data_IF_501357512598
#
_entry.id   IF_501357512598
#
_cell.length_a   1.000
_cell.length_b   1.000
_cell.length_c   1.000
_cell.angle_alpha   90.00
_cell.angle_beta   90.00
_cell.angle_gamma   90.00
#
_symmetry.space_group_name_H-M   'P 1'
#
loop_
_entity.id
_entity.type
_entity.pdbx_description
1 polymer ?
#
# COMPACT_ATOMS: atom_id res chain seq x y z
N UNK A 1 15.05 22.39 -53.36
CA UNK A 1 15.90 21.16 -52.13
C UNK A 1 15.51 20.79 -50.89
N UNK A 2 14.76 19.99 -51.43
CA UNK A 2 13.36 19.36 -50.39
C UNK A 2 14.36 18.22 -49.77
N UNK A 3 14.78 18.69 -48.42
CA UNK A 3 15.64 17.36 -47.54
C UNK A 3 14.30 16.92 -46.78
N UNK A 4 14.45 15.43 -47.13
CA UNK A 4 13.59 14.30 -46.61
C UNK A 4 14.22 13.48 -46.00
N UNK A 5 14.34 12.98 -44.93
CA UNK A 5 14.67 12.74 -43.67
C UNK A 5 14.03 11.75 -43.59
N UNK A 6 14.59 10.38 -43.38
CA UNK A 6 13.42 8.91 -43.38
C UNK A 6 13.11 8.80 -41.86
N UNK A 7 11.77 8.30 -42.70
CA UNK A 7 10.59 8.48 -41.58
C UNK A 7 11.19 6.75 -41.10
N UNK A 8 11.21 6.51 -39.76
CA UNK A 8 11.49 5.50 -39.38
C UNK A 8 9.98 4.36 -39.06
N UNK A 9 9.68 3.75 -39.80
CA UNK A 9 8.64 2.84 -39.93
C UNK A 9 9.14 1.83 -38.49
N UNK A 10 8.18 2.61 -37.52
CA UNK A 10 8.08 1.38 -36.54
C UNK A 10 7.04 0.10 -36.91
N UNK A 11 7.77 -0.67 -37.11
CA UNK A 11 7.65 -1.88 -37.41
C UNK A 11 7.10 -2.60 -36.22
N UNK A 12 5.41 -2.70 -36.05
CA UNK A 12 5.08 -3.52 -35.56
C UNK A 12 5.30 -4.98 -35.19
N UNK A 13 6.33 -5.02 -33.90
CA UNK A 13 6.41 -6.76 -34.07
C UNK A 13 5.45 -7.88 -33.34
N UNK A 14 4.88 -7.91 -34.37
CA UNK A 14 4.37 -8.99 -34.31
C UNK A 14 4.57 -10.42 -33.66
N UNK A 15 4.45 -10.49 -32.24
CA UNK A 15 4.94 -11.58 -32.20
C UNK A 15 4.71 -12.23 -30.74
N UNK A 16 3.73 -11.23 -30.20
CA UNK A 16 3.54 -11.71 -28.52
C UNK A 16 2.43 -12.04 -28.69
N UNK A 17 2.64 -13.95 -28.50
CA UNK A 17 1.64 -15.37 -28.02
C UNK A 17 1.49 -14.40 -26.45
N UNK A 18 0.24 -13.73 -26.56
CA UNK A 18 -0.31 -14.11 -25.25
C UNK A 18 -0.62 -14.64 -24.54
N UNK A 19 0.16 -15.58 -23.67
CA UNK A 19 -0.04 -16.74 -22.80
C UNK A 19 -1.56 -16.44 -22.49
N UNK A 20 -2.45 -17.04 -23.00
CA UNK A 20 -3.75 -16.98 -22.60
C UNK A 20 -3.25 -17.76 -21.26
N UNK A 21 -4.06 -17.37 -19.86
CA UNK A 21 -3.94 -17.89 -18.47
C UNK A 21 -5.10 -18.72 -18.62
N UNK A 22 -4.78 -20.04 -18.06
CA UNK A 22 -5.68 -21.02 -18.17
C UNK A 22 -6.46 -21.06 -17.05
N UNK A 23 -5.86 -19.69 -15.73
CA UNK A 23 -7.38 -19.73 -14.91
C UNK A 23 -8.24 -19.67 -15.26
N UNK A 24 -9.58 -20.12 -14.31
CA UNK A 24 -10.90 -19.25 -14.13
C UNK A 24 -11.61 -19.82 -13.53
N UNK A 25 -12.70 -19.03 -12.81
CA UNK A 25 -13.78 -18.82 -11.72
C UNK A 25 -14.33 -19.84 -12.30
N UNK A 26 -15.22 -21.06 -11.96
CA UNK A 26 -15.90 -21.59 -12.61
C UNK A 26 -17.83 -21.53 -12.29
N UNK A 27 -17.39 -21.09 -10.36
CA UNK A 27 -18.52 -20.91 -10.10
C UNK A 27 -18.29 -20.42 -8.73
N UNK A 28 -19.81 -19.72 -8.12
CA UNK A 28 -19.42 -18.97 -6.71
C UNK A 28 -20.91 -19.65 -6.17
N UNK A 29 -20.58 -20.15 -4.74
CA UNK A 29 -21.19 -20.79 -4.19
C UNK A 29 -21.55 -20.33 -2.61
N UNK A 30 -22.34 -20.17 -2.40
CA UNK A 30 -23.16 -19.66 -0.76
C UNK A 30 -22.70 -21.38 0.08
N UNK A 31 -21.70 -20.94 0.95
CA UNK A 31 -21.32 -21.82 2.08
C UNK A 31 -21.75 -21.14 4.03
N UNK A 32 -21.87 -22.26 4.29
CA UNK A 32 -21.91 -21.32 5.65
C UNK A 32 -20.89 -22.56 6.69
N UNK A 33 -19.84 -23.27 5.83
CA UNK A 33 -18.44 -24.14 6.33
C UNK A 33 -17.77 -22.93 7.65
N UNK A 34 -17.67 -23.40 8.78
CA UNK A 34 -16.53 -22.40 9.69
C UNK A 34 -17.51 -21.10 9.55
N UNK A 35 -18.42 -20.79 9.53
CA UNK A 35 -19.07 -19.80 9.94
C UNK A 35 -20.83 -20.13 10.16
N UNK A 36 -21.13 -18.91 11.03
CA UNK A 36 -22.66 -18.88 11.66
C UNK A 36 -23.12 -17.57 10.58
N UNK A 37 -22.29 -17.61 9.59
CA UNK A 37 -23.45 -16.32 8.66
C UNK A 37 -23.12 -16.93 7.24
N UNK A 38 -24.21 -16.77 6.63
CA UNK A 38 -23.68 -17.40 5.08
C UNK A 38 -22.69 -16.27 4.35
N UNK A 39 -21.50 -16.93 3.60
CA UNK A 39 -20.77 -16.11 3.06
C UNK A 39 -20.36 -17.08 1.46
N UNK A 40 -20.30 -16.10 0.79
CA UNK A 40 -19.52 -16.91 -0.93
C UNK A 40 -18.46 -17.02 -1.39
N UNK A 41 -18.08 -18.27 -1.55
CA UNK A 41 -17.34 -19.19 -2.02
C UNK A 41 -16.65 -18.89 -3.96
N UNK A 42 -15.81 -18.86 -3.93
CA UNK A 42 -15.42 -18.76 -5.65
C UNK A 42 -14.56 -20.29 -6.08
N UNK A 43 -15.23 -21.00 -6.93
CA UNK A 43 -14.39 -22.28 -7.36
C UNK A 43 -13.41 -21.93 -8.27
N UNK A 44 -12.14 -21.59 -7.89
CA UNK A 44 -11.04 -21.56 -8.72
C UNK A 44 -10.68 -23.05 -9.58
N UNK A 45 -10.49 -23.01 -11.29
CA UNK A 45 -10.05 -23.97 -11.55
C UNK A 45 -8.56 -23.44 -12.82
N UNK A 46 -8.06 -24.26 -12.38
CA UNK A 46 -6.07 -24.12 -12.67
C UNK A 46 -5.55 -25.34 -13.04
N UNK A 47 -4.72 -25.45 -14.16
CA UNK A 47 -4.42 -26.55 -15.13
C UNK A 47 -3.86 -27.72 -13.67
N UNK A 48 -4.64 -28.45 -13.44
CA UNK A 48 -4.59 -29.81 -13.23
C UNK A 48 -5.35 -29.34 -11.52
N UNK A 49 -5.99 -28.89 -11.01
CA UNK A 49 -5.94 -28.30 -9.72
C UNK A 49 -7.43 -27.47 -9.82
N UNK A 50 -8.41 -28.10 -8.47
CA UNK A 50 -9.42 -26.78 -8.01
C UNK A 50 -8.96 -26.59 -6.80
N UNK A 51 -9.83 -25.37 -6.49
CA UNK A 51 -9.53 -24.66 -5.55
C UNK A 51 -10.70 -23.77 -4.52
N UNK A 52 -11.25 -23.87 -3.84
CA UNK A 52 -12.55 -23.10 -2.98
C UNK A 52 -11.94 -21.95 -2.41
N UNK A 53 -11.93 -20.85 -2.58
CA UNK A 53 -11.80 -19.40 -1.53
C UNK A 53 -12.91 -18.42 -1.78
N UNK A 54 -12.80 -17.93 -0.80
CA UNK A 54 -13.82 -16.94 -0.25
C UNK A 54 -12.65 -15.39 -0.37
N UNK A 55 -13.79 -14.41 -0.73
CA UNK A 55 -13.39 -13.03 -1.00
C UNK A 55 -12.23 -12.73 -0.09
N UNK A 56 -11.91 -12.65 1.31
CA UNK A 56 -11.13 -12.22 2.56
C UNK A 56 -9.70 -13.17 1.85
N UNK A 57 -9.94 -14.34 1.48
CA UNK A 57 -8.83 -14.83 1.19
C UNK A 57 -7.90 -14.51 -0.18
N UNK A 58 -8.78 -13.85 -1.26
CA UNK A 58 -8.11 -12.99 -2.52
C UNK A 58 -7.53 -11.72 -1.83
N UNK A 59 -8.53 -10.94 -0.61
CA UNK A 59 -8.11 -9.89 -0.24
C UNK A 59 -6.68 -9.61 0.61
N UNK A 60 -6.52 -11.24 1.03
CA UNK A 60 -5.03 -11.22 2.32
C UNK A 60 -4.01 -11.57 0.81
N UNK A 61 -4.88 -12.27 0.14
CA UNK A 61 -3.25 -12.98 -1.13
C UNK A 61 -2.34 -11.54 -1.86
N UNK A 62 -4.15 -10.33 -1.98
CA UNK A 62 -3.06 -9.25 -2.85
C UNK A 62 -2.77 -8.70 -1.40
N UNK A 63 -2.61 -8.41 -0.90
CA UNK A 63 -2.00 -8.06 0.58
C UNK A 63 -0.79 -8.57 0.74
N UNK A 64 -0.71 -9.72 0.77
CA UNK A 64 0.52 -10.49 1.29
C UNK A 64 1.84 -10.59 -0.14
N UNK A 65 1.28 -10.77 -1.16
CA UNK A 65 1.97 -10.21 -2.30
C UNK A 65 2.41 -8.64 -2.43
N UNK A 66 1.84 -7.64 -1.91
CA UNK A 66 2.00 -6.19 -2.01
C UNK A 66 3.19 -6.08 -1.04
N UNK A 67 3.21 -6.95 0.02
CA UNK A 67 4.56 -7.37 1.42
C UNK A 67 5.56 -7.89 0.66
N UNK A 68 5.10 -8.84 -0.15
CA UNK A 68 6.54 -9.70 -0.76
C UNK A 68 6.99 -9.09 -1.54
N UNK A 69 6.39 -8.45 -2.58
CA UNK A 69 6.84 -7.98 -3.93
C UNK A 69 6.45 -6.14 -3.86
N UNK A 70 6.90 -5.34 -3.00
CA UNK A 70 6.93 -3.78 -2.47
C UNK A 70 7.31 -3.05 -4.08
N UNK A 71 7.80 -3.71 -4.89
CA UNK A 71 8.43 -2.55 -5.59
C UNK A 71 7.42 -3.02 -7.56
N UNK A 72 6.51 -4.54 -7.57
CA UNK A 72 5.49 -4.22 -7.82
C UNK A 72 4.30 -4.11 -7.94
N UNK A 73 3.70 -3.65 -9.14
CA UNK A 73 2.08 -3.20 -9.46
C UNK A 73 1.12 -4.48 -9.34
N UNK A 74 0.50 -4.61 -7.55
CA UNK A 74 -0.09 -5.84 -7.61
C UNK A 74 -1.65 -5.44 -8.17
N UNK A 75 -2.14 -6.19 -9.19
CA UNK A 75 -3.37 -6.06 -9.78
C UNK A 75 -4.54 -5.93 -8.22
N UNK A 76 -5.52 -4.60 -8.95
CA UNK A 76 -7.06 -4.76 -7.65
C UNK A 76 -7.73 -5.84 -8.10
N UNK A 77 -8.25 -6.02 -6.93
CA UNK A 77 -9.65 -6.50 -6.66
C UNK A 77 -10.82 -6.01 -6.39
N UNK A 78 -12.23 -6.70 -6.98
CA UNK A 78 -13.06 -5.62 -6.64
C UNK A 78 -13.11 -5.43 -5.19
N UNK A 79 -13.54 -3.93 -4.82
CA UNK A 79 -14.58 -3.84 -3.90
C UNK A 79 -14.96 -4.52 -2.82
N UNK A 80 -15.08 -4.84 -1.56
CA UNK A 80 -15.84 -5.78 -0.88
C UNK A 80 -17.14 -4.87 -0.53
N UNK A 81 -17.59 -3.94 -0.51
CA UNK A 81 -18.75 -3.26 -0.66
C UNK A 81 -18.67 -2.33 -1.43
N UNK A 82 -19.67 -1.80 -2.49
CA UNK A 82 -20.19 -0.46 -3.41
C UNK A 82 -21.08 0.21 -2.32
N UNK A 83 -20.68 1.29 -1.74
CA UNK A 83 -21.00 2.47 -1.00
C UNK A 83 -22.73 2.26 -1.55
N UNK A 84 -22.80 2.65 -2.57
CA UNK A 84 -24.07 2.28 -2.85
C UNK A 84 -25.25 1.23 -2.94
N UNK A 85 -24.55 -0.29 -2.76
CA UNK A 85 -25.51 -1.39 -2.43
C UNK A 85 -25.35 -1.30 -0.50
N UNK A 86 -24.68 -0.55 -0.11
CA UNK A 86 -24.95 -0.87 1.33
C UNK A 86 -26.35 0.14 2.00
N UNK A 87 -26.09 1.30 1.46
CA UNK A 87 -26.94 2.30 1.73
C UNK A 87 -28.56 2.18 1.34
N UNK A 88 -28.79 1.03 0.27
CA UNK A 88 -29.93 0.89 0.37
C UNK A 88 -30.57 -0.81 0.63
N UNK A 89 -29.78 -1.29 0.84
CA UNK A 89 -30.40 -3.04 1.44
C UNK A 89 -28.82 -3.87 2.02
N UNK A 90 -28.19 -3.66 3.07
CA UNK A 90 -26.87 -4.70 3.00
C UNK A 90 -27.81 -6.18 3.43
N UNK A 91 -28.84 -6.83 3.71
CA UNK A 91 -29.43 -7.84 3.35
C UNK A 91 -29.37 -8.61 2.45
N UNK A 92 -29.98 -7.81 1.16
CA UNK A 92 -29.98 -7.93 0.07
C UNK A 92 -28.76 -8.49 -0.91
N UNK A 93 -28.02 -7.54 -0.35
CA UNK A 93 -26.34 -7.08 -1.21
C UNK A 93 -25.94 -8.45 -1.76
N UNK A 94 -25.44 -9.12 -0.42
CA UNK A 94 -24.72 -10.01 -0.21
C UNK A 94 -25.08 -11.04 -1.22
N UNK A 95 -26.39 -11.48 -1.54
CA UNK A 95 -26.72 -12.35 -2.24
C UNK A 95 -27.16 -11.75 -3.58
N UNK A 96 -27.05 -10.74 -4.44
CA UNK A 96 -27.48 -10.46 -5.36
C UNK A 96 -26.61 -11.11 -6.68
N UNK A 97 -27.58 -11.48 -7.08
CA UNK A 97 -26.78 -12.18 -8.75
C UNK A 97 -25.61 -11.41 -9.32
N UNK A 98 -25.92 -10.41 -9.64
CA UNK A 98 -25.23 -9.46 -10.74
C UNK A 98 -23.58 -8.58 -9.84
N UNK A 99 -24.16 -8.57 -8.60
CA UNK A 99 -22.98 -8.43 -7.67
C UNK A 99 -22.19 -9.62 -7.86
N UNK A 100 -22.36 -10.81 -7.40
CA UNK A 100 -21.41 -12.11 -7.68
C UNK A 100 -21.06 -12.25 -8.72
N UNK A 101 -21.70 -12.04 -9.95
CA UNK A 101 -21.36 -12.37 -11.65
C UNK A 101 -20.15 -11.25 -11.59
N UNK A 102 -20.05 -9.86 -11.51
CA UNK A 102 -19.46 -8.46 -11.53
C UNK A 102 -17.75 -9.04 -10.73
N UNK A 103 -18.47 -9.38 -9.32
CA UNK A 103 -16.93 -10.26 -8.01
C UNK A 103 -16.30 -11.59 -9.33
N UNK A 104 -17.07 -12.28 -9.41
CA UNK A 104 -16.48 -13.55 -9.95
C UNK A 104 -15.47 -13.14 -11.07
N UNK A 105 -16.21 -11.90 -12.03
CA UNK A 105 -15.19 -11.67 -13.66
C UNK A 105 -14.03 -11.10 -12.88
N UNK A 106 -14.15 -9.83 -12.29
CA UNK A 106 -12.98 -9.25 -11.83
C UNK A 106 -12.20 -10.13 -10.95
N UNK A 107 -12.40 -11.11 -10.19
CA UNK A 107 -11.42 -12.00 -9.65
C UNK A 107 -10.57 -13.04 -10.61
N UNK A 108 -11.26 -13.41 -11.49
CA UNK A 108 -11.06 -14.16 -12.42
C UNK A 108 -9.77 -13.21 -13.11
N UNK A 109 -10.23 -11.74 -13.54
CA UNK A 109 -9.49 -11.34 -14.32
C UNK A 109 -7.58 -10.98 -13.00
N UNK A 110 -8.09 -10.99 -11.81
CA UNK A 110 -6.97 -10.32 -10.95
C UNK A 110 -5.88 -11.79 -10.70
N UNK A 111 -6.27 -12.62 -10.93
CA UNK A 111 -5.85 -14.20 -10.88
C UNK A 111 -5.11 -14.54 -12.18
N UNK A 112 -5.73 -14.26 -13.59
CA UNK A 112 -5.30 -14.13 -14.89
C UNK A 112 -4.08 -13.05 -14.86
N UNK A 113 -3.93 -11.94 -14.25
CA UNK A 113 -2.96 -10.93 -14.40
C UNK A 113 -1.74 -11.31 -13.72
N UNK A 114 -1.75 -12.20 -12.62
CA UNK A 114 -0.75 -12.94 -11.79
C UNK A 114 -0.48 -13.74 -12.33
N UNK A 115 -1.07 -14.57 -12.96
CA UNK A 115 -1.00 -15.96 -13.82
C UNK A 115 -0.06 -15.50 -15.34
N UNK A 116 0.14 -14.12 -15.70
CA UNK A 116 0.67 -13.87 -16.94
C UNK A 116 1.52 -13.11 -16.41
N UNK A 117 1.81 -12.53 -15.34
CA UNK A 117 3.03 -11.97 -14.91
C UNK A 117 4.32 -12.48 -14.44
N UNK A 118 5.22 -11.77 -15.24
CA UNK A 118 6.83 -13.07 -15.29
C UNK A 118 7.14 -13.42 -13.64
N UNK A 119 7.02 -12.24 -12.69
CA UNK A 119 7.13 -12.51 -11.24
C UNK A 119 6.17 -13.45 -10.21
N UNK A 120 5.10 -12.68 -10.52
CA UNK A 120 3.87 -12.89 -9.83
C UNK A 120 3.24 -14.58 -9.97
N UNK A 121 3.20 -15.10 -11.28
CA UNK A 121 3.20 -16.93 -11.81
C UNK A 121 3.81 -17.46 -10.99
N UNK A 122 5.12 -17.46 -10.44
CA UNK A 122 5.67 -18.20 -9.88
C UNK A 122 6.19 -18.05 -8.36
N UNK A 123 5.45 -16.93 -8.07
CA UNK A 123 5.32 -16.71 -6.77
C UNK A 123 4.89 -18.46 -5.82
N UNK A 124 5.66 -18.37 -4.81
CA UNK A 124 5.35 -19.71 -3.51
C UNK A 124 3.61 -19.59 -3.58
N UNK A 125 3.72 -17.81 -2.68
CA UNK A 125 2.22 -18.08 -2.25
C UNK A 125 0.66 -17.83 -2.73
N UNK A 126 1.02 -17.71 -4.05
CA UNK A 126 0.22 -17.53 -5.17
C UNK A 126 -0.21 -19.01 -5.89
N UNK A 127 1.08 -19.83 -5.99
CA UNK A 127 0.63 -21.12 -6.48
C UNK A 127 0.24 -22.08 -5.44
N UNK A 128 0.35 -21.71 -4.07
CA UNK A 128 -0.26 -22.20 -2.83
C UNK A 128 -1.71 -22.30 -2.84
N UNK A 129 -2.12 -20.71 -3.11
CA UNK A 129 -3.28 -20.27 -3.44
C UNK A 129 -4.20 -21.56 -3.95
N UNK A 130 -3.62 -21.65 -5.70
CA UNK A 130 -4.38 -22.46 -6.52
C UNK A 130 -4.39 -23.78 -6.10
N UNK A 131 -4.08 -24.25 -5.10
CA UNK A 131 -3.80 -25.48 -4.38
C UNK A 131 -5.27 -25.87 -3.36
N UNK A 132 -6.13 -26.59 -3.54
CA UNK A 132 -6.85 -26.94 -2.56
C UNK A 132 -6.10 -27.53 -1.54
N UNK A 133 -5.16 -28.48 -1.27
CA UNK A 133 -4.40 -29.05 -0.04
C UNK A 133 -4.39 -27.98 0.72
N UNK A 134 -3.71 -26.43 0.48
CA UNK A 134 -3.22 -25.34 1.68
C UNK A 134 -4.62 -25.26 2.03
N UNK A 135 -5.00 -24.41 3.31
CA UNK A 135 -5.99 -23.43 3.26
C UNK A 135 -5.29 -21.98 3.82
N UNK A 136 -6.07 -21.08 3.74
CA UNK A 136 -5.15 -19.77 3.77
C UNK A 136 -4.49 -19.18 4.88
N UNK A 137 -4.88 -20.09 5.92
CA UNK A 137 -4.64 -19.59 7.14
C UNK A 137 -3.02 -20.55 7.69
N UNK A 138 -2.67 -21.64 6.77
CA UNK A 138 -1.51 -22.36 6.76
C UNK A 138 -0.97 -21.51 5.84
N UNK A 139 -0.97 -21.30 4.77
CA UNK A 139 -0.41 -20.14 3.96
C UNK A 139 0.70 -19.18 4.57
N UNK A 140 -0.64 -17.88 5.20
CA UNK A 140 -0.20 -17.21 6.32
C UNK A 140 0.87 -17.18 7.40
N UNK A 141 0.69 -18.42 7.60
CA UNK A 141 1.71 -18.73 9.51
C UNK A 141 2.92 -19.82 8.44
N UNK A 142 3.40 -19.91 7.22
CA UNK A 142 4.55 -20.42 6.35
C UNK A 142 5.37 -19.35 5.91
N UNK A 143 6.87 -19.81 6.08
CA UNK A 143 7.72 -18.86 5.49
C UNK A 143 6.88 -19.06 3.85
N UNK A 144 7.28 -17.66 2.56
CA UNK A 144 7.78 -16.70 3.14
C UNK A 144 7.01 -15.57 4.04
N UNK A 145 5.79 -15.46 4.18
CA UNK A 145 4.62 -14.69 4.58
C UNK A 145 4.95 -14.43 6.29
N UNK A 146 5.77 -15.93 7.15
CA UNK A 146 5.45 -15.61 8.44
C UNK A 146 6.57 -14.94 8.71
N UNK A 147 7.84 -14.69 7.80
CA UNK A 147 8.77 -13.56 8.25
C UNK A 147 8.67 -12.83 7.88
N UNK A 148 7.82 -12.30 7.41
CA UNK A 148 7.33 -10.50 6.85
C UNK A 148 7.86 -9.43 7.98
N UNK A 149 8.49 -8.70 7.82
CA UNK A 149 8.38 -7.24 9.03
C UNK A 149 7.07 -6.64 8.61
N UNK A 150 6.79 -6.01 9.77
CA UNK A 150 5.29 -5.09 9.96
C UNK A 150 5.48 -4.36 8.95
N UNK A 151 6.41 -3.49 8.57
CA UNK A 151 6.39 -2.52 7.82
C UNK A 151 7.65 -2.85 6.85
N UNK A 152 7.20 -2.27 5.19
CA UNK A 152 8.12 -2.60 3.98
C UNK A 152 9.72 -1.66 3.99
N UNK A 153 9.06 -0.64 4.81
CA UNK A 153 10.39 0.30 5.09
C UNK A 153 11.55 -0.11 5.71
N UNK A 154 11.13 -1.51 6.85
CA UNK A 154 12.06 -2.38 7.87
C UNK A 154 12.65 -3.38 7.35
N UNK A 155 12.66 -3.10 5.62
CA UNK A 155 12.99 -4.80 4.74
C UNK A 155 13.73 -4.33 3.45
N UNK A 156 14.40 -4.63 2.90
CA UNK A 156 15.25 -4.94 1.73
C UNK A 156 14.12 -4.66 0.57
N UNK A 157 13.72 -3.89 -0.29
CA UNK A 157 12.72 -3.95 -1.40
C UNK A 157 12.51 -5.33 -2.21
N UNK A 158 13.75 -5.61 -2.31
CA UNK A 158 13.86 -7.04 -3.22
C UNK A 158 13.45 -8.43 -2.54
N UNK A 159 13.95 -8.48 -1.69
CA UNK A 159 13.94 -9.52 -0.61
C UNK A 159 13.59 -9.81 0.83
N UNK A 160 11.74 -9.11 0.85
CA UNK A 160 11.90 -8.56 2.26
C UNK A 160 11.57 -9.97 3.12
N UNK A 161 11.13 -11.03 2.63
CA UNK A 161 10.99 -12.13 3.95
C UNK A 161 13.04 -12.87 3.98
N UNK A 162 13.86 -11.86 3.69
CA UNK A 162 14.89 -12.26 4.34
C UNK A 162 14.86 -12.84 5.56
N UNK A 163 16.04 -13.64 6.10
CA UNK A 163 15.89 -13.50 7.54
C UNK A 163 16.63 -13.10 8.04
N UNK A 164 17.84 -12.67 7.66
CA UNK A 164 18.75 -11.40 8.14
C UNK A 164 18.26 -9.74 8.46
N UNK A 165 16.99 -10.14 7.57
CA UNK A 165 16.37 -7.99 7.10
C UNK A 165 16.46 -7.58 8.30
N UNK A 166 15.64 -8.23 9.58
CA UNK A 166 15.35 -7.64 10.86
C UNK A 166 16.69 -6.90 11.63
N UNK A 167 17.53 -7.55 11.26
CA UNK A 167 19.02 -7.18 11.97
C UNK A 167 19.44 -6.14 11.11
N UNK A 168 19.45 -6.30 9.95
CA UNK A 168 19.87 -5.07 9.23
C UNK A 168 18.89 -3.93 9.61
N UNK A 169 18.11 -3.85 9.30
CA UNK A 169 16.94 -2.65 9.34
C UNK A 169 16.76 -2.02 10.68
N UNK A 170 17.56 -2.63 11.85
CA UNK A 170 16.60 -2.69 13.15
C UNK A 170 17.57 -0.86 13.71
N UNK A 171 18.65 -0.59 13.04
CA UNK A 171 19.31 0.36 12.95
C UNK A 171 19.33 1.67 12.43
N UNK A 172 18.28 1.40 11.40
CA UNK A 172 18.43 2.59 9.99
C UNK A 172 17.33 3.29 10.34
N UNK A 173 17.19 4.66 10.04
CA UNK A 173 15.78 5.64 10.78
C UNK A 173 15.08 5.09 9.71
N UNK A 174 13.57 5.65 10.19
CA UNK A 174 12.08 4.93 9.83
C UNK A 174 11.69 5.90 9.17
N UNK A 175 11.37 7.17 7.84
CA UNK A 175 10.54 8.29 7.90
C UNK A 175 8.99 7.96 8.10
N UNK A 176 9.12 8.96 9.13
CA UNK A 176 7.17 8.75 9.64
C UNK A 176 6.17 9.51 8.48
N UNK A 177 6.95 10.30 7.40
CA UNK A 177 5.66 11.60 6.75
C UNK A 177 6.88 11.43 5.48
N UNK A 178 6.27 11.87 4.37
CA UNK A 178 7.09 12.05 3.46
C UNK A 178 7.58 13.77 3.57
N UNK A 179 9.06 13.66 3.35
CA UNK A 179 9.82 14.78 3.68
C UNK A 179 10.40 15.60 1.81
N UNK A 180 10.83 16.60 2.04
CA UNK A 180 11.54 17.49 0.78
C UNK A 180 12.67 16.32 0.67
N UNK A 181 13.04 15.80 -0.56
CA UNK A 181 14.57 15.20 -0.64
C UNK A 181 15.63 15.75 -0.74
N UNK A 182 16.84 15.55 -0.70
CA UNK A 182 18.11 16.49 -0.99
C UNK A 182 18.29 16.23 -2.47
N UNK A 183 18.40 15.09 -2.97
CA UNK A 183 18.37 14.44 -4.22
C UNK A 183 17.48 14.08 -5.20
N UNK A 184 16.48 14.94 -5.43
CA UNK A 184 14.66 14.39 -6.11
C UNK A 184 15.53 13.90 -7.42
N UNK A 185 14.78 12.72 -7.83
CA UNK A 185 14.67 12.35 -9.19
C UNK A 185 13.53 12.99 -10.34
N UNK A 186 14.20 13.47 -10.88
CA UNK A 186 13.40 14.44 -11.98
C UNK A 186 12.14 13.43 -12.58
N UNK A 187 12.69 11.79 -13.05
CA UNK A 187 11.81 10.97 -13.11
C UNK A 187 10.41 10.59 -12.64
N UNK A 188 11.35 10.32 -11.49
CA UNK A 188 9.97 10.03 -10.25
C UNK A 188 9.14 11.16 -10.31
N UNK A 189 9.62 12.50 -10.23
CA UNK A 189 8.43 13.87 -9.71
C UNK A 189 7.62 13.62 -10.88
N UNK A 190 8.20 13.71 -12.44
CA UNK A 190 7.36 13.86 -13.31
C UNK A 190 5.84 12.69 -13.42
N UNK A 191 6.40 11.45 -13.26
CA UNK A 191 5.46 10.50 -12.27
C UNK A 191 4.79 10.44 -11.52
N UNK A 192 4.50 11.35 -10.22
CA UNK A 192 4.04 11.43 -8.83
C UNK A 192 3.06 12.39 -9.47
N UNK A 193 3.94 13.57 -10.26
CA UNK A 193 2.75 14.53 -10.94
C UNK A 193 1.77 14.26 -12.10
N UNK A 194 2.29 12.78 -13.07
CA UNK A 194 1.06 12.72 -14.02
C UNK A 194 0.32 11.73 -13.05
N UNK A 195 0.89 10.67 -11.96
CA UNK A 195 -0.26 10.08 -11.18
C UNK A 195 -1.05 10.20 -10.52
N UNK A 196 -0.90 11.79 -10.01
CA UNK A 196 -1.62 12.59 -9.03
C UNK A 196 -3.05 12.99 -9.69
N UNK A 197 -2.69 13.66 -11.17
CA UNK A 197 -3.29 14.56 -11.81
C UNK A 197 -4.88 13.01 -12.36
N UNK A 198 -3.55 12.01 -13.05
CA UNK A 198 -4.78 10.79 -13.59
C UNK A 198 -5.93 10.34 -12.46
N UNK A 199 -4.92 9.88 -11.09
CA UNK A 199 -6.01 9.54 -10.20
C UNK A 199 -7.64 10.92 -9.87
N UNK A 200 -6.64 11.96 -9.63
CA UNK A 200 -7.66 13.09 -9.19
C UNK A 200 -8.77 12.83 -10.81
N UNK A 201 -8.51 12.98 -12.19
CA UNK A 201 -9.31 12.88 -13.19
C UNK A 201 -10.28 11.97 -12.97
N UNK A 202 -9.88 10.54 -12.59
CA UNK A 202 -10.23 8.90 -12.77
C UNK A 202 -11.71 9.71 -11.54
N UNK A 203 -10.83 9.77 -10.62
CA UNK A 203 -11.67 9.52 -9.22
C UNK A 203 -12.97 10.60 -9.31
N UNK A 204 -12.70 12.08 -9.71
CA UNK A 204 -13.63 13.27 -9.69
C UNK A 204 -14.27 13.17 -10.65
N UNK A 205 -13.90 12.81 -12.13
CA UNK A 205 -14.17 13.12 -13.65
C UNK A 205 -14.60 12.02 -14.35
N UNK A 206 -14.30 10.93 -14.24
CA UNK A 206 -14.07 9.80 -15.51
C UNK A 206 -15.16 9.06 -14.64
N UNK A 207 -15.01 8.42 -13.22
CA UNK A 207 -15.99 7.18 -12.68
C UNK A 207 -17.29 7.34 -12.24
N UNK A 208 -17.22 8.78 -11.88
CA UNK A 208 -18.98 10.04 -11.21
C UNK A 208 -19.68 9.94 -13.18
N UNK A 209 -18.49 10.54 -13.39
CA UNK A 209 -19.52 10.47 -14.86
C UNK A 209 -20.48 9.21 -15.45
N UNK A 210 -19.34 8.40 -15.79
CA UNK A 210 -19.69 6.98 -16.26
C UNK A 210 -20.78 6.74 -15.42
N UNK A 211 -20.70 6.62 -14.19
CA UNK A 211 -21.90 6.21 -13.44
C UNK A 211 -23.46 6.92 -12.92
N UNK A 212 -22.89 8.59 -13.59
CA UNK A 212 -24.52 9.03 -13.82
C UNK A 212 -25.12 9.02 -15.04
N UNK A 213 -24.01 8.07 -16.74
CA UNK A 213 -24.71 7.95 -17.17
C UNK A 213 -25.60 6.66 -17.71
N UNK A 214 -24.51 5.78 -17.10
CA UNK A 214 -25.71 4.27 -16.91
C UNK A 214 -26.71 4.55 -15.77
N UNK A 215 -26.87 5.11 -14.65
CA UNK A 215 -28.46 5.90 -14.03
C UNK A 215 -29.06 6.38 -14.90
N UNK A 216 -28.66 7.51 -15.71
CA UNK A 216 -30.19 7.47 -16.61
C UNK A 216 -30.29 7.12 -18.05
N UNK A 217 -29.08 5.83 -18.17
CA UNK A 217 -30.42 4.61 -19.14
C UNK A 217 -31.06 3.91 -18.42
N UNK A 218 -30.39 3.62 -17.38
CA UNK A 218 -31.50 2.50 -16.46
C UNK A 218 -32.48 3.20 -16.16
N UNK A 219 -32.81 4.35 -16.03
CA UNK A 219 -34.11 4.83 -15.94
C UNK A 219 -34.42 4.92 -17.33
N UNK A 220 -34.38 5.48 -18.32
CA UNK A 220 -34.59 5.32 -19.66
C UNK A 220 -35.25 4.03 -19.90
N UNK A 221 -34.63 2.95 -19.65
CA UNK A 221 -34.91 1.25 -19.68
C UNK A 221 -36.61 1.37 -18.65
N UNK A 222 -36.23 1.55 -17.90
CA UNK A 222 -37.65 1.67 -16.17
C UNK A 222 -38.69 2.27 -17.34
N UNK A 223 -38.74 3.40 -18.02
CA UNK A 223 -39.89 4.45 -18.44
C UNK A 223 -40.09 3.45 -19.83
N UNK A 224 -39.22 2.75 -20.52
CA UNK A 224 -39.92 2.10 -21.53
C UNK A 224 -40.49 0.30 -21.31
N UNK A 225 -40.10 0.32 -19.89
CA UNK A 225 -40.61 -1.37 -19.43
C UNK A 225 -42.16 -0.68 -19.38
N UNK A 226 -42.23 0.16 -18.59
CA UNK A 226 -43.53 1.09 -17.74
C UNK A 226 -44.31 1.23 -19.23
N UNK A 227 -43.82 2.14 -19.81
CA UNK A 227 -44.30 2.37 -21.17
C UNK A 227 -45.25 0.94 -21.91
N UNK A 228 -44.45 -0.06 -22.14
CA UNK A 228 -44.88 -1.31 -22.74
C UNK A 228 -45.94 -1.73 -21.82
N UNK A 229 -46.09 -2.08 -20.86
CA UNK A 229 -46.42 -2.70 -19.52
C UNK A 229 -48.09 -2.10 -20.08
N UNK A 230 -48.46 -0.57 -19.92
CA UNK A 230 -49.00 0.37 -19.73
C UNK A 230 -50.11 -0.03 -21.17
N UNK A 231 -49.31 0.46 -22.35
CA UNK A 231 -49.69 -0.09 -23.97
C UNK A 231 -50.29 -1.58 -23.83
N UNK A 232 -49.81 -2.44 -23.46
CA UNK A 232 -49.99 -3.83 -23.80
C UNK A 232 -51.49 -3.77 -22.58
N UNK A 233 -51.58 -3.24 -21.21
CA UNK A 233 -53.14 -3.64 -20.74
C UNK A 233 -53.89 -2.41 -21.44
N UNK A 234 -53.46 -1.42 -22.29
CA UNK A 234 -54.54 -0.92 -22.81
C UNK A 234 -54.81 -1.44 -24.08
N UNK A 235 -53.93 -2.35 -24.70
CA UNK A 235 -54.65 -3.29 -25.64
C UNK A 235 -55.64 -4.70 -25.29
N UNK A 236 -55.41 -5.06 -24.20
CA UNK A 236 -56.38 -5.73 -23.90
C UNK A 236 -57.79 -5.34 -23.14
N UNK A 237 -57.94 -3.63 -23.08
CA UNK A 237 -58.85 -3.28 -22.53
C UNK A 237 -60.00 -3.05 -23.95
N UNK A 238 -59.13 -2.28 -24.54
CA UNK A 238 -59.43 -1.85 -26.42
C UNK A 238 -60.08 -3.15 -27.22
N UNK A 239 -61.55 -2.71 -27.27
CA UNK A 239 -62.24 -3.63 -28.38
C UNK A 239 -62.43 -3.56 -29.75
N UNK A 240 -62.00 -2.38 -30.28
CA UNK A 240 -61.60 -1.48 -31.52
C UNK A 240 -60.80 -2.21 -32.47
N UNK A 241 -60.47 -2.32 -34.00
CA UNK A 241 -59.54 -2.34 -34.36
C UNK A 241 -58.44 -1.72 -34.19
N UNK A 242 -57.70 -0.62 -33.31
CA UNK A 242 -57.35 0.06 -32.78
C UNK A 242 -56.17 -0.82 -32.16
N UNK A 243 -57.09 -2.15 -31.21
CA UNK A 243 -56.24 -3.10 -30.45
C UNK A 243 -55.33 -4.21 -30.38
N UNK A 244 -54.33 -4.35 -32.40
CA UNK A 244 -53.41 -4.73 -32.42
C UNK A 244 -52.49 -4.11 -32.78
N UNK A 245 -53.12 -2.57 -33.12
CA UNK A 245 -51.42 -1.68 -33.01
C UNK A 245 -51.27 -1.13 -31.23
N UNK A 246 -51.93 -0.93 -30.49
CA UNK A 246 -51.13 -0.45 -29.22
C UNK A 246 -50.31 -1.53 -29.03
N UNK A 247 -50.58 -3.05 -28.90
CA UNK A 247 -50.48 -4.52 -28.80
C UNK A 247 -49.13 -4.43 -29.46
N UNK A 248 -48.76 -3.61 -30.96
CA UNK A 248 -47.73 -3.33 -31.20
C UNK A 248 -46.54 -2.48 -31.31
N UNK A 249 -47.22 -1.83 -30.81
CA UNK A 249 -46.38 0.06 -29.87
C UNK A 249 -45.69 -1.04 -28.70
N UNK A 250 -46.97 -1.43 -27.94
CA UNK A 250 -46.53 -1.97 -26.40
C UNK A 250 -45.38 -2.99 -27.00
N UNK A 251 -45.51 -3.89 -27.74
CA UNK A 251 -44.43 -4.91 -28.19
C UNK A 251 -42.75 -4.24 -28.61
N UNK A 252 -43.02 -3.45 -28.83
CA UNK A 252 -41.85 -2.81 -29.56
C UNK A 252 -40.88 -1.80 -27.94
N UNK A 253 -42.19 -0.97 -27.37
CA UNK A 253 -41.46 -0.71 -26.14
C UNK A 253 -40.59 -1.69 -25.26
N UNK A 254 -41.17 -3.05 -24.95
CA UNK A 254 -40.21 -3.94 -24.10
C UNK A 254 -39.45 -4.87 -25.35
N UNK A 255 -39.23 -5.07 -26.55
CA UNK A 255 -38.27 -5.15 -27.13
C UNK A 255 -37.22 -3.94 -27.18
N UNK A 256 -37.69 -2.91 -27.11
CA UNK A 256 -36.51 -1.58 -26.30
C UNK A 256 -35.81 -1.91 -25.23
N UNK A 257 -36.87 -2.25 -24.35
CA UNK A 257 -36.24 -1.86 -22.99
C UNK A 257 -35.78 -3.55 -22.54
N UNK A 258 -35.47 -4.56 -23.18
CA UNK A 258 -34.56 -5.88 -23.32
C UNK A 258 -33.59 -5.46 -24.12
N UNK A 259 -33.32 -4.56 -24.90
CA UNK A 259 -32.41 -3.73 -26.32
C UNK A 259 -30.96 -3.10 -25.16
N UNK A 260 -32.24 -2.54 -24.34
CA UNK A 260 -31.39 -1.24 -23.66
C UNK A 260 -30.70 -1.76 -22.46
N UNK A 261 -31.51 -3.00 -21.70
CA UNK A 261 -30.81 -4.02 -20.70
C UNK A 261 -29.23 -4.35 -20.95
N UNK A 262 -29.79 -5.38 -21.99
CA UNK A 262 -28.63 -6.20 -22.75
C UNK A 262 -27.47 -5.19 -22.89
N UNK A 263 -27.29 -4.40 -23.43
CA UNK A 263 -26.51 -3.02 -23.94
C UNK A 263 -26.06 -2.36 -22.14
N UNK A 264 -26.88 -2.15 -21.38
CA UNK A 264 -26.27 -1.50 -20.66
C UNK A 264 -25.71 -2.87 -19.29
N UNK A 265 -25.93 -4.21 -19.73
CA UNK A 265 -25.26 -5.10 -19.39
C UNK A 265 -23.81 -5.55 -19.91
N UNK A 266 -23.44 -5.19 -20.85
CA UNK A 266 -22.10 -5.11 -22.00
C UNK A 266 -21.64 -3.87 -22.01
N UNK A 267 -22.08 -2.82 -21.18
CA UNK A 267 -21.58 -1.13 -20.88
C UNK A 267 -20.58 -1.64 -19.53
N UNK A 268 -21.85 -2.53 -18.74
CA UNK A 268 -20.78 -2.42 -17.39
C UNK A 268 -19.55 -3.41 -17.96
N UNK A 269 -19.58 -4.39 -18.36
CA UNK A 269 -18.51 -5.50 -18.08
C UNK A 269 -17.40 -4.71 -19.11
N UNK A 270 -17.86 -3.94 -19.77
CA UNK A 270 -16.26 -3.91 -21.14
C UNK A 270 -16.13 -2.27 -20.97
N UNK A 271 -17.12 -1.15 -20.06
CA UNK A 271 -16.86 0.30 -19.55
C UNK A 271 -16.64 0.10 -18.51
N UNK A 272 -17.35 0.27 -17.58
CA UNK A 272 -17.57 0.71 -16.33
C UNK A 272 -16.75 -0.17 -15.13
N UNK A 273 -16.54 -1.53 -15.55
CA UNK A 273 -15.42 -2.49 -14.53
C UNK A 273 -13.65 -1.73 -15.01
N UNK A 274 -13.36 -1.50 -16.50
CA UNK A 274 -12.30 -1.37 -16.55
C UNK A 274 -12.50 0.55 -16.20
N UNK A 275 -13.05 1.31 -16.47
CA UNK A 275 -13.34 2.62 -15.44
C UNK A 275 -12.62 2.60 -14.29
N UNK A 276 -13.90 1.72 -13.06
CA UNK A 276 -13.36 1.79 -11.86
C UNK A 276 -11.68 0.67 -11.76
N UNK A 277 -11.47 -0.37 -12.39
CA UNK A 277 -10.20 -0.94 -12.14
C UNK A 277 -8.64 0.15 -12.55
N UNK A 278 -9.02 0.97 -13.65
CA UNK A 278 -7.69 2.24 -13.91
C UNK A 278 -7.98 3.26 -12.69
N UNK A 279 -9.17 3.24 -12.06
CA UNK A 279 -8.92 4.29 -10.83
C UNK A 279 -8.81 3.52 -9.56
N UNK A 280 -8.60 2.23 -9.36
CA UNK A 280 -8.12 1.34 -8.66
C UNK A 280 -6.57 1.40 -8.33
N UNK A 281 -6.03 1.18 -10.07
CA UNK A 281 -4.37 0.91 -10.18
C UNK A 281 -3.81 2.53 -10.46
N UNK A 282 -4.74 3.76 -10.26
CA UNK A 282 -4.34 5.03 -9.98
C UNK A 282 -4.17 5.31 -8.59
N UNK A 283 -4.62 4.76 -8.02
CA UNK A 283 -4.83 4.72 -6.40
C UNK A 283 -3.17 3.59 -6.18
N UNK A 284 -3.17 2.65 -6.79
CA UNK A 284 -1.82 1.96 -6.45
C UNK A 284 -0.45 2.52 -6.86
N UNK A 285 -0.61 2.94 -7.51
CA UNK A 285 0.23 3.37 -8.32
C UNK A 285 0.85 5.19 -7.23
N UNK A 286 -0.23 5.54 -6.87
CA UNK A 286 0.09 6.73 -6.00
C UNK A 286 1.23 6.06 -4.94
N UNK A 287 0.51 5.02 -4.71
CA UNK A 287 0.69 4.72 -3.20
C UNK A 287 1.95 3.69 -3.28
N UNK A 288 2.66 3.15 -3.90
CA UNK A 288 3.86 2.87 -4.65
C UNK A 288 4.74 3.97 -4.67
N UNK A 289 4.33 4.70 -5.67
CA UNK A 289 5.34 6.07 -5.76
C UNK A 289 5.60 6.93 -4.25
N UNK A 290 4.84 6.95 -3.19
CA UNK A 290 4.88 7.72 -2.01
C UNK A 290 5.52 6.61 -1.56
N UNK A 291 5.59 5.49 -0.91
CA UNK A 291 6.08 4.11 -0.75
C UNK A 291 7.84 4.15 -1.23
N UNK A 292 8.25 4.58 -1.80
CA UNK A 292 9.43 4.66 -2.72
C UNK A 292 10.01 5.47 -2.68
N UNK A 293 9.11 6.92 -2.14
CA UNK A 293 9.40 8.37 -2.16
C UNK A 293 10.29 7.98 -0.08
N UNK A 294 9.48 7.22 0.39
CA UNK A 294 9.63 7.20 1.83
C UNK A 294 11.41 5.93 2.04
N UNK A 295 11.22 5.41 0.82
CA UNK A 295 12.57 4.47 0.41
C UNK A 295 13.50 5.51 0.45
N UNK A 296 13.71 6.26 -0.50
CA UNK A 296 14.83 7.20 -0.73
C UNK A 296 14.76 8.43 0.58
N UNK A 297 13.96 8.96 0.90
CA UNK A 297 13.74 10.05 2.00
C UNK A 297 14.63 8.84 3.61
N UNK A 298 14.16 7.49 3.78
CA UNK A 298 15.25 6.77 4.63
C UNK A 298 16.74 6.71 3.98
N UNK A 299 17.03 6.01 2.75
CA UNK A 299 18.28 5.95 2.23
C UNK A 299 18.87 7.58 2.24
N UNK A 300 18.81 8.44 1.74
CA UNK A 300 19.08 9.56 3.10
C UNK A 300 19.44 10.37 3.76
N UNK A 301 18.59 9.80 5.01
CA UNK A 301 18.74 9.61 6.50
C UNK A 301 19.61 9.06 6.60
N UNK A 302 20.00 7.58 6.24
CA UNK A 302 20.90 6.63 6.44
C UNK A 302 22.22 7.00 5.99
N UNK A 303 22.35 7.93 5.31
CA UNK A 303 23.49 8.22 4.57
C UNK A 303 24.12 9.52 5.45
N UNK A 304 22.97 10.28 5.72
CA UNK A 304 23.45 11.27 6.85
C UNK A 304 24.25 10.77 8.22
N UNK A 305 23.24 10.23 8.88
CA UNK A 305 23.47 8.89 9.66
C UNK A 305 25.09 8.58 9.63
N UNK A 306 25.59 8.39 8.27
CA UNK A 306 27.04 7.04 8.31
C UNK A 306 27.83 8.23 8.22
N UNK A 307 27.46 9.30 7.61
CA UNK A 307 28.69 10.94 7.75
C UNK A 307 28.77 11.29 8.90
N UNK A 308 27.41 11.75 9.51
CA UNK A 308 27.85 11.87 11.39
C UNK A 308 28.84 11.04 12.13
N UNK A 309 28.38 10.00 12.20
CA UNK A 309 29.18 8.52 12.67
C UNK A 309 30.66 8.51 12.28
N UNK A 310 31.08 8.54 10.58
CA UNK A 310 32.43 8.61 10.64
C UNK A 310 32.91 9.76 11.10
N UNK A 311 32.32 11.05 11.02
CA UNK A 311 33.11 12.22 11.55
C UNK A 311 33.68 12.08 13.08
N UNK A 312 32.21 11.45 13.63
CA UNK A 312 32.43 11.43 15.27
C UNK A 312 33.87 10.35 15.60
N UNK A 313 33.77 9.28 14.39
CA UNK A 313 34.66 8.23 14.94
C UNK A 313 36.32 9.19 14.62
N UNK A 314 36.28 9.93 13.39
CA UNK A 314 37.50 10.43 13.04
C UNK A 314 38.21 11.45 14.00
N UNK A 315 36.84 11.99 14.97
CA UNK A 315 37.11 13.10 16.31
C UNK A 315 38.18 12.53 17.37
N UNK A 316 37.76 10.92 17.77
CA UNK A 316 37.89 10.37 18.62
C UNK A 316 38.71 9.47 18.65
N UNK A 317 39.32 9.11 17.32
CA UNK A 317 40.70 8.64 16.82
C UNK A 317 41.71 10.06 17.38
N UNK A 318 41.40 11.15 16.49
CA UNK A 318 42.00 12.10 16.90
C UNK A 318 42.43 12.59 17.97
N UNK A 319 41.53 12.89 19.16
CA UNK A 319 41.73 12.43 20.49
C UNK A 319 42.31 11.70 21.25
N UNK A 320 42.04 10.60 20.95
CA UNK A 320 43.21 9.43 21.08
C UNK A 320 44.50 9.54 21.03
N UNK A 321 44.42 9.94 19.72
CA UNK A 321 45.76 10.35 19.36
C UNK A 321 46.86 11.39 19.69
N UNK A 322 46.00 12.21 20.50
CA UNK A 322 46.88 13.46 21.05
C UNK A 322 46.82 12.89 22.42
N UNK A 323 45.69 12.19 23.23
CA UNK A 323 45.88 11.75 24.65
C UNK A 323 47.26 10.84 24.63
N UNK A 324 47.62 10.02 23.53
CA UNK A 324 48.62 8.87 23.14
C UNK A 324 49.83 9.67 23.44
N UNK A 325 49.93 11.24 23.02
CA UNK A 325 51.14 11.49 22.35
C UNK A 325 51.60 12.61 23.98
N UNK A 326 50.34 12.90 24.24
CA UNK A 326 50.48 13.69 25.50
C UNK A 326 51.21 12.57 26.72
N UNK A 327 50.42 11.41 26.83
CA UNK A 327 50.70 10.46 27.58
C UNK A 327 52.61 10.47 27.51
N UNK A 328 52.89 10.08 26.16
CA UNK A 328 53.93 9.37 26.11
C UNK A 328 55.15 10.97 26.25
N UNK A 329 54.66 11.96 26.03
CA UNK A 329 55.58 13.39 26.54
C UNK A 329 55.51 13.79 28.05
N UNK A 330 54.59 13.11 28.55
CA UNK A 330 54.27 13.17 30.57
C UNK A 330 55.44 11.95 30.89
N UNK A 331 55.39 10.48 30.23
CA UNK A 331 56.47 9.33 30.33
C UNK A 331 57.94 10.13 30.57
N UNK A 332 58.29 10.98 28.72
CA UNK A 332 59.14 10.82 28.27
C UNK A 332 59.92 12.54 29.39
N UNK A 333 59.10 13.24 29.78
CA UNK A 333 59.47 14.42 30.28
C UNK A 333 59.34 14.46 31.60
N UNK A 334 58.76 13.64 32.96
CA UNK A 334 58.95 13.03 33.91
C UNK A 334 60.31 12.12 34.29
N UNK A 335 60.60 11.44 33.21
CA UNK A 335 62.17 10.46 33.10
C UNK A 335 63.34 11.98 33.35
N UNK A 336 63.53 12.59 32.51
CA UNK A 336 64.05 13.85 32.30
C UNK A 336 63.90 14.86 33.27
N UNK A 337 63.05 15.11 33.97
CA UNK A 337 62.74 15.81 35.22
C UNK A 337 63.41 15.00 36.64
N UNK A 338 62.81 13.96 36.67
CA UNK A 338 63.75 13.52 37.33
C UNK A 338 65.28 13.08 37.64
N UNK A 339 65.90 12.98 36.66
CA UNK A 339 67.16 12.45 36.28
C UNK A 339 67.60 13.70 36.80
N UNK A 340 67.58 15.24 36.30
CA UNK A 340 67.73 16.90 36.40
C UNK A 340 68.10 16.77 38.36
N UNK A 341 66.78 16.18 38.73
CA UNK A 341 66.29 15.84 40.05
C UNK A 341 67.53 15.45 40.81
N UNK A 342 68.30 14.96 40.24
CA UNK A 342 69.18 13.47 41.06
C UNK A 342 70.55 14.32 40.49
N UNK A 343 70.61 14.99 39.97
CA UNK A 343 72.12 15.75 40.21
C UNK A 343 72.39 17.39 40.58
N UNK A 344 71.58 17.87 40.73
CA UNK A 344 71.55 18.70 42.10
C UNK A 344 70.94 18.69 43.39
N UNK A 345 71.80 18.19 44.20
CA UNK A 345 72.03 18.56 45.77
C UNK A 345 73.25 19.10 46.03
N UNK A 346 73.25 20.27 46.72
CA UNK A 346 73.70 20.14 48.17
C UNK A 346 73.16 20.31 49.29
N UNK A 347 73.25 19.95 50.26
CA UNK A 347 73.06 20.75 51.82
C UNK A 347 72.79 22.06 52.15
N UNK A 348 72.05 22.54 52.25
CA UNK A 348 71.64 23.56 53.21
C UNK A 348 70.66 23.08 54.34
N UNK A 349 71.00 23.12 55.74
CA UNK A 349 70.29 23.46 57.12
C UNK A 349 70.08 25.08 57.01
N UNK A 350 69.08 25.29 57.33
CA UNK A 350 68.52 26.42 58.93
C UNK A 350 67.31 26.36 58.95
N UNK A 351 66.78 26.09 60.55
CA UNK A 351 65.90 26.45 61.01
C UNK A 351 64.61 27.94 60.90
N UNK A 352 63.61 27.70 60.84
CA UNK A 352 62.65 28.57 61.34
C UNK A 352 61.09 27.86 61.39
N UNK A 353 60.49 27.71 62.03
CA UNK A 353 59.27 28.25 62.96
C UNK A 353 57.98 28.66 62.47
N UNK A 354 57.07 28.17 63.08
CA UNK A 354 55.54 27.87 63.20
C UNK A 354 54.48 29.21 62.49
N UNK A 355 53.48 29.07 62.33
CA UNK A 355 52.13 29.75 62.36
C UNK A 355 51.49 28.98 61.89
N UNK A 356 50.33 28.08 63.09
CA UNK A 356 49.11 27.72 62.99
C UNK A 356 48.26 28.88 62.34
N UNK A 357 47.37 28.77 61.02
CA UNK A 357 45.79 28.96 60.93
C UNK A 357 45.00 28.34 60.56
N UNK A 358 44.17 27.92 61.25
CA UNK A 358 43.04 26.94 60.36
C UNK A 358 42.11 27.86 59.38
N UNK A 359 42.00 26.87 58.49
CA UNK A 359 40.42 27.09 57.84
C UNK A 359 39.77 25.88 57.61
N UNK A 360 38.45 25.30 57.92
CA UNK A 360 37.55 24.80 57.30
C UNK A 360 37.78 24.90 55.71
N UNK A 361 37.60 24.51 55.08
CA UNK A 361 36.72 24.75 53.78
C UNK A 361 35.69 23.48 53.09
N UNK A 362 34.29 23.35 53.52
CA UNK A 362 33.55 22.57 53.78
C UNK A 362 33.46 21.84 51.93
N UNK A 363 33.13 20.54 51.87
CA UNK A 363 32.67 19.53 50.84
C UNK A 363 31.38 19.71 50.35
N UNK A 364 30.23 19.92 49.46
CA UNK A 364 29.87 19.71 49.39
C UNK A 364 29.61 18.52 48.63
N UNK A 365 28.06 17.87 49.42
CA UNK A 365 27.63 16.60 48.94
C UNK A 365 26.71 16.97 47.63
N UNK A 366 26.54 15.83 46.74
CA UNK A 366 25.28 15.66 45.78
C UNK A 366 23.91 15.16 46.21
N UNK A 367 23.34 16.75 45.34
CA UNK A 367 21.93 16.32 45.84
C UNK A 367 21.13 15.64 45.09
N UNK A 368 20.45 15.10 45.42
CA UNK A 368 18.84 14.33 44.86
C UNK A 368 18.34 14.84 43.42
N UNK A 369 18.16 13.85 42.23
CA UNK A 369 17.46 14.21 41.60
C UNK A 369 16.43 13.46 41.60
N UNK A 370 15.38 14.38 42.13
CA UNK A 370 13.86 14.36 42.00
C UNK A 370 13.31 13.97 40.23
N UNK A 371 12.65 12.98 40.17
CA UNK A 371 11.73 12.71 38.96
C UNK A 371 10.63 13.44 39.18
N UNK A 372 10.30 14.27 38.11
CA UNK A 372 8.90 14.41 37.80
C UNK A 372 8.22 13.24 37.27
N UNK A 373 6.74 13.21 37.94
CA UNK A 373 5.90 12.34 37.68
C UNK A 373 5.28 12.78 36.43
N UNK A 374 4.87 12.38 34.72
CA UNK A 374 3.85 12.95 34.26
C UNK A 374 3.15 11.33 34.07
N UNK A 375 1.69 12.21 34.76
CA UNK A 375 0.48 11.51 33.80
C UNK A 375 -0.83 12.93 34.32
N UNK A 376 -0.93 12.43 33.31
CA UNK A 376 -2.93 13.68 33.22
C UNK A 376 -2.71 15.19 32.44
N UNK A 377 -2.45 15.09 31.30
CA UNK A 377 -2.88 16.04 30.30
C UNK A 377 -3.61 15.61 28.52
N UNK A 378 -3.51 14.29 28.40
CA UNK A 378 -3.79 14.01 27.17
C UNK A 378 -5.05 13.49 26.71
N UNK A 379 -5.98 13.33 27.39
CA UNK A 379 -7.42 13.04 27.06
C UNK A 379 -8.16 14.43 27.46
N UNK A 380 -7.97 15.46 27.71
CA UNK A 380 -8.69 16.94 27.60
C UNK A 380 -9.04 17.72 26.55
N UNK A 381 -8.17 17.39 25.32
CA UNK A 381 -7.84 18.02 24.04
C UNK A 381 -8.88 17.63 22.93
N UNK A 382 -9.81 15.94 23.32
CA UNK A 382 -10.11 15.44 21.89
C UNK A 382 -11.73 15.68 22.65
N UNK A 383 -12.03 16.14 23.58
CA UNK A 383 -13.53 16.54 24.16
C UNK A 383 -14.69 17.54 23.79
N UNK A 384 -13.30 18.26 22.98
CA UNK A 384 -13.99 20.21 22.60
C UNK A 384 -14.26 19.61 21.65
N UNK A 385 -14.41 18.68 20.81
CA UNK A 385 -14.33 19.04 18.96
C UNK A 385 -15.98 18.08 18.55
N UNK A 386 -16.67 17.85 19.62
CA UNK A 386 -18.49 16.96 19.34
C UNK A 386 -19.19 17.78 19.68
N UNK A 387 -19.10 19.45 20.02
CA UNK A 387 -20.44 20.39 20.21
C UNK A 387 -20.80 21.39 19.43
N UNK A 388 -21.11 21.79 18.52
CA UNK A 388 -21.32 22.86 17.86
C UNK A 388 -22.92 22.03 17.01
N UNK A 389 -23.99 22.44 17.41
CA UNK A 389 -25.08 22.26 16.47
C UNK A 389 -25.78 23.11 14.93
N UNK A 390 -25.93 22.58 14.48
CA UNK A 390 -26.21 23.45 13.03
C UNK A 390 -27.53 24.19 13.62
N UNK A 391 -27.35 25.61 12.73
CA UNK A 391 -28.60 26.22 12.45
C UNK A 391 -28.16 26.40 10.83
#
# INVERSE_FOLDING_TARGET
MTDDGPRASLSAHDGEEHMHSQIRITDALSSTEFSKSSYIVYVISSPGHEAKRRYSDFEALREALEKLHPTLIIPPIPSKHSLLDYATNPGRAKNDPALIARRKRMLERFLQRLDTHPVLSIDVVFRHFLEARYSWHEIAHTPPLSTLPKSNLNAPPQHPSHPDAPACYAFLPTPTAPSKLHTPDAHFLDAEGFTHRFESFMASTMEPSNRRLVHRWRDIAADYADLGALLNAQSLAEQTQLAPAIESTGKAADTTYVALSDMLHDWDAHVSEPIHEYTQYASILSRLLRWRHLKHQQYEMAQDMLESKSQHLAECEREEAQAARLSKALETGGTSLLDKRRTQAPMSSVYGRAAESDAEDEAPSPAEATEPSTDDDLTSMWARKAASPHT
#
